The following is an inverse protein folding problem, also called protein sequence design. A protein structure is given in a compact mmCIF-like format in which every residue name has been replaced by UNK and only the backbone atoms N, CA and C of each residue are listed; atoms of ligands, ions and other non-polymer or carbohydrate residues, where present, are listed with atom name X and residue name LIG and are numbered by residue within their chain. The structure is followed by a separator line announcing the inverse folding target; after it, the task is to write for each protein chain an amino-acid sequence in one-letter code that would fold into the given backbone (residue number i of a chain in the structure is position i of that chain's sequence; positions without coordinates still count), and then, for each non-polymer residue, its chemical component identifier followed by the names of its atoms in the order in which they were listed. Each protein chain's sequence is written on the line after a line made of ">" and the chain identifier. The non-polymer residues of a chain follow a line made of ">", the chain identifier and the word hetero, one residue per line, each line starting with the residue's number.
data_IF_671154246504
#
_entry.id   IF_671154246504
#
_cell.length_a   1.000
_cell.length_b   1.000
_cell.length_c   1.000
_cell.angle_alpha   90.00
_cell.angle_beta   90.00
_cell.angle_gamma   90.00
#
_symmetry.space_group_name_H-M   'P 1'
#
loop_
_entity.id
_entity.type
_entity.pdbx_description
1 polymer ?
#
# COMPACT_ATOMS: atom_id res chain seq x y z
N UNK A 1 -38.29 57.90 -39.19
CA UNK A 1 -37.63 57.30 -39.62
C UNK A 1 -36.76 56.15 -38.56
N UNK A 2 -35.58 57.06 -38.22
CA UNK A 2 -34.41 56.49 -37.48
C UNK A 2 -34.89 55.60 -35.61
N UNK A 3 -36.12 56.28 -35.29
CA UNK A 3 -36.75 55.59 -33.76
C UNK A 3 -37.18 54.44 -34.52
N UNK A 4 -38.54 54.17 -35.00
CA UNK A 4 -38.99 53.16 -35.59
C UNK A 4 -37.74 51.91 -36.19
N UNK A 5 -36.92 52.58 -36.76
CA UNK A 5 -35.60 51.19 -37.36
C UNK A 5 -34.85 50.84 -36.23
N UNK A 6 -34.86 51.37 -35.02
CA UNK A 6 -34.10 51.23 -33.99
C UNK A 6 -35.37 50.34 -32.91
N UNK A 7 -36.56 50.35 -32.85
CA UNK A 7 -37.33 49.42 -32.19
C UNK A 7 -37.55 48.46 -33.44
N UNK A 8 -37.45 48.06 -34.94
CA UNK A 8 -37.75 47.22 -35.47
C UNK A 8 -36.44 46.20 -34.94
N UNK A 9 -34.90 47.04 -35.42
CA UNK A 9 -33.81 45.94 -34.95
C UNK A 9 -34.18 45.48 -33.38
N UNK A 10 -34.41 46.12 -32.28
CA UNK A 10 -34.59 45.52 -31.14
C UNK A 10 -35.37 44.50 -31.30
N UNK A 11 -36.41 44.56 -31.99
CA UNK A 11 -37.53 43.43 -32.14
C UNK A 11 -37.13 42.11 -33.04
N UNK A 12 -36.68 42.40 -33.99
CA UNK A 12 -35.61 41.43 -35.28
C UNK A 12 -34.35 40.79 -34.19
N UNK A 13 -33.92 41.36 -33.17
CA UNK A 13 -32.52 40.88 -32.69
C UNK A 13 -32.90 40.01 -31.19
N UNK A 14 -33.61 40.63 -30.90
CA UNK A 14 -34.47 40.10 -29.25
C UNK A 14 -34.24 40.98 -28.22
N UNK A 15 -32.84 42.03 -28.67
CA UNK A 15 -32.16 42.52 -27.43
C UNK A 15 -32.24 43.72 -27.33
N UNK A 16 -32.18 44.13 -25.91
CA UNK A 16 -32.29 45.56 -25.49
C UNK A 16 -31.16 46.45 -26.03
N UNK A 17 -29.71 45.76 -26.26
CA UNK A 17 -28.76 46.99 -26.25
C UNK A 17 -27.69 46.29 -27.66
N UNK A 18 -28.03 46.78 -29.21
CA UNK A 18 -27.90 46.21 -30.34
C UNK A 18 -26.56 47.32 -30.64
N UNK A 19 -26.30 48.26 -30.35
CA UNK A 19 -25.08 49.37 -30.39
C UNK A 19 -24.36 49.35 -29.61
N UNK A 20 -22.83 49.52 -29.73
CA UNK A 20 -22.07 50.07 -28.70
C UNK A 20 -22.55 51.62 -28.75
N UNK A 21 -23.00 52.55 -29.43
CA UNK A 21 -23.61 53.86 -29.29
C UNK A 21 -24.50 54.22 -28.52
N UNK A 22 -25.44 52.99 -28.41
CA UNK A 22 -26.64 52.85 -27.76
C UNK A 22 -26.21 52.70 -25.68
N UNK A 23 -25.03 51.66 -25.21
CA UNK A 23 -24.98 51.56 -24.55
C UNK A 23 -23.83 50.93 -24.15
N UNK A 24 -21.99 51.57 -24.16
CA UNK A 24 -21.48 51.39 -24.50
C UNK A 24 -20.89 50.34 -23.12
N UNK A 25 -21.09 50.33 -22.24
CA UNK A 25 -20.45 49.71 -20.69
C UNK A 25 -21.48 48.33 -20.99
N UNK A 26 -22.93 49.03 -20.92
CA UNK A 26 -23.73 47.35 -21.02
C UNK A 26 -23.69 47.04 -22.62
N UNK A 27 -23.33 47.20 -23.76
CA UNK A 27 -22.54 46.16 -24.83
C UNK A 27 -21.50 45.25 -23.97
N UNK A 28 -20.48 46.16 -23.79
CA UNK A 28 -19.45 45.46 -22.82
C UNK A 28 -19.90 44.37 -21.92
N UNK A 29 -20.45 44.62 -20.76
CA UNK A 29 -20.93 43.71 -20.41
C UNK A 29 -21.74 42.70 -20.69
N UNK A 30 -22.44 43.22 -22.01
CA UNK A 30 -22.84 42.07 -22.42
C UNK A 30 -22.07 40.91 -23.00
N UNK A 31 -21.20 41.22 -23.95
CA UNK A 31 -20.59 40.23 -24.29
C UNK A 31 -19.04 39.90 -23.65
N UNK A 32 -18.93 40.38 -22.48
CA UNK A 32 -18.00 39.68 -21.49
C UNK A 32 -19.04 38.25 -20.94
N UNK A 33 -19.82 38.87 -20.71
CA UNK A 33 -21.05 37.50 -20.02
C UNK A 33 -21.27 36.84 -21.11
N UNK A 34 -21.48 37.07 -22.62
CA UNK A 34 -21.57 35.61 -23.76
C UNK A 34 -20.33 34.84 -23.62
N UNK A 35 -18.96 35.90 -23.34
CA UNK A 35 -17.53 35.16 -23.74
C UNK A 35 -17.41 33.94 -22.76
N UNK A 36 -18.02 34.56 -21.24
CA UNK A 36 -18.08 33.88 -20.03
C UNK A 36 -19.00 32.71 -19.86
N UNK A 37 -20.58 32.59 -20.72
CA UNK A 37 -21.54 31.38 -21.07
C UNK A 37 -20.70 30.45 -21.93
N UNK A 38 -20.19 31.03 -22.66
CA UNK A 38 -19.54 30.27 -24.08
C UNK A 38 -18.60 29.53 -23.16
N UNK A 39 -17.54 29.48 -22.26
CA UNK A 39 -16.63 29.33 -22.07
C UNK A 39 -17.51 28.06 -20.91
N UNK A 40 -18.21 28.53 -19.86
CA UNK A 40 -19.03 27.63 -19.18
C UNK A 40 -19.72 26.86 -19.93
N UNK A 41 -20.21 26.48 -21.26
CA UNK A 41 -20.68 25.32 -21.72
C UNK A 41 -19.83 24.64 -22.46
N UNK A 42 -18.36 24.96 -22.55
CA UNK A 42 -17.51 24.20 -22.74
C UNK A 42 -16.95 23.68 -22.18
N UNK A 43 -17.08 24.22 -20.24
CA UNK A 43 -16.52 23.66 -19.53
C UNK A 43 -17.54 22.15 -18.94
N UNK A 44 -19.07 22.80 -18.91
CA UNK A 44 -19.87 21.47 -18.84
C UNK A 44 -20.05 20.48 -19.92
N UNK A 45 -19.54 20.29 -20.71
CA UNK A 45 -19.58 19.58 -21.87
C UNK A 45 -18.02 18.34 -21.76
N UNK A 46 -17.11 19.47 -21.12
CA UNK A 46 -15.56 18.80 -20.49
C UNK A 46 -15.75 17.91 -19.99
N UNK A 47 -16.70 18.51 -18.44
CA UNK A 47 -17.10 17.70 -17.13
C UNK A 47 -17.77 16.16 -17.60
N UNK A 48 -19.01 16.55 -18.09
CA UNK A 48 -19.90 15.19 -18.64
C UNK A 48 -19.08 14.51 -19.65
N UNK A 49 -17.80 14.65 -20.53
CA UNK A 49 -16.86 13.97 -21.03
C UNK A 49 -16.21 12.96 -19.89
N UNK A 50 -15.95 14.16 -19.15
CA UNK A 50 -14.70 13.30 -18.17
C UNK A 50 -15.43 12.53 -17.21
N UNK A 51 -16.87 12.78 -16.82
CA UNK A 51 -17.61 11.62 -15.88
C UNK A 51 -17.57 10.70 -16.98
N UNK A 52 -17.94 10.41 -18.22
CA UNK A 52 -17.88 9.48 -19.47
C UNK A 52 -17.13 8.32 -19.47
N UNK A 53 -15.39 9.29 -19.30
CA UNK A 53 -14.25 8.26 -19.56
C UNK A 53 -14.20 7.77 -18.33
N UNK A 54 -14.78 8.40 -16.64
CA UNK A 54 -13.90 7.51 -15.69
C UNK A 54 -14.69 6.54 -15.14
N UNK A 55 -16.29 7.28 -15.53
CA UNK A 55 -17.37 5.64 -15.48
C UNK A 55 -16.66 4.15 -16.24
N UNK A 56 -16.52 4.33 -17.72
CA UNK A 56 -15.45 3.44 -18.48
C UNK A 56 -14.71 2.53 -17.58
N UNK A 57 -13.93 3.77 -17.18
CA UNK A 57 -12.89 3.15 -16.27
C UNK A 57 -12.77 2.31 -14.82
N UNK A 58 -13.76 3.23 -14.23
CA UNK A 58 -14.30 2.46 -12.56
C UNK A 58 -14.76 0.95 -13.63
N UNK A 59 -15.72 0.60 -13.91
CA UNK A 59 -16.46 -0.30 -14.56
C UNK A 59 -15.66 -1.51 -15.17
N UNK A 60 -14.65 -1.05 -15.55
CA UNK A 60 -13.18 -1.94 -16.15
C UNK A 60 -12.55 -2.70 -14.77
N UNK A 61 -12.33 -1.32 -13.84
CA UNK A 61 -11.67 -1.97 -12.87
C UNK A 61 -12.56 -2.52 -11.60
N UNK A 62 -13.96 -2.47 -11.97
CA UNK A 62 -14.82 -3.89 -11.23
C UNK A 62 -14.79 -4.96 -11.75
N UNK A 63 -14.32 -5.01 -13.28
CA UNK A 63 -14.42 -6.64 -13.50
C UNK A 63 -12.97 -6.89 -13.34
N UNK A 64 -11.89 -6.28 -13.23
CA UNK A 64 -10.46 -6.69 -12.62
C UNK A 64 -10.83 -7.19 -11.28
N UNK A 65 -11.65 -6.33 -10.34
CA UNK A 65 -11.35 -6.51 -9.16
C UNK A 65 -12.07 -7.73 -8.61
N UNK A 66 -13.34 -7.99 -9.52
CA UNK A 66 -13.79 -9.65 -9.43
C UNK A 66 -13.64 -10.96 -9.91
N UNK A 67 -12.12 -10.78 -10.70
CA UNK A 67 -11.52 -11.49 -11.92
C UNK A 67 -10.40 -11.92 -10.51
N UNK A 68 -10.21 -10.48 -9.73
CA UNK A 68 -8.87 -10.87 -8.75
C UNK A 68 -9.10 -11.28 -7.63
N UNK A 69 -10.57 -11.59 -7.15
CA UNK A 69 -11.28 -12.49 -6.09
C UNK A 69 -11.21 -13.36 -6.52
N UNK A 70 -11.63 -13.81 -7.33
CA UNK A 70 -12.00 -15.16 -8.31
C UNK A 70 -10.39 -15.67 -8.02
N UNK A 71 -9.35 -14.89 -8.44
CA UNK A 71 -8.19 -15.61 -8.66
C UNK A 71 -7.46 -16.28 -6.98
N UNK A 72 -7.94 -15.18 -6.33
CA UNK A 72 -7.79 -15.54 -4.82
C UNK A 72 -8.37 -16.72 -4.25
N UNK A 73 -9.74 -16.66 -4.41
CA UNK A 73 -10.16 -18.20 -4.11
C UNK A 73 -9.72 -19.57 -4.82
N UNK A 74 -8.82 -18.81 -6.35
CA UNK A 74 -8.10 -20.67 -6.52
C UNK A 74 -6.68 -20.67 -6.23
N UNK A 75 -6.16 -19.75 -5.40
CA UNK A 75 -4.85 -19.67 -4.94
C UNK A 75 -5.32 -20.48 -3.35
N UNK A 76 -6.10 -20.37 -2.80
CA UNK A 76 -6.70 -20.50 -1.08
C UNK A 76 -7.34 -22.07 -1.74
N UNK A 77 -7.88 -22.37 -2.95
CA UNK A 77 -7.94 -23.77 -3.15
C UNK A 77 -6.83 -24.45 -3.38
N UNK A 78 -5.86 -24.28 -3.97
CA UNK A 78 -4.35 -24.72 -4.85
C UNK A 78 -3.83 -24.66 -3.48
N UNK A 79 -3.73 -23.98 -2.13
CA UNK A 79 -3.01 -24.50 -0.50
C UNK A 79 -3.57 -25.53 -0.03
N UNK A 80 -4.77 -26.37 -0.67
CA UNK A 80 -5.01 -27.32 -0.05
C UNK A 80 -4.61 -28.83 -0.55
N UNK A 81 -3.21 -28.35 -0.14
CA UNK A 81 -1.90 -29.51 -1.18
C UNK A 81 -2.46 -31.14 -0.45
N UNK A 82 -2.88 -31.79 0.70
CA UNK A 82 -3.27 -32.92 0.84
C UNK A 82 -4.40 -33.08 0.38
N UNK A 83 -5.26 -32.77 -0.23
CA UNK A 83 -6.24 -33.07 -0.64
C UNK A 83 -6.16 -33.47 -2.25
N UNK A 84 -5.48 -32.43 -2.76
CA UNK A 84 -5.54 -32.58 -4.44
C UNK A 84 -4.56 -32.96 -5.37
N UNK A 85 -5.10 -33.84 -6.15
CA UNK A 85 -4.20 -34.61 -7.02
C UNK A 85 -3.02 -33.63 -7.83
N UNK A 86 -2.42 -34.09 -8.71
CA UNK A 86 -0.95 -33.34 -9.50
C UNK A 86 -2.31 -32.77 -10.48
N UNK A 87 -3.13 -33.66 -11.12
CA UNK A 87 -3.98 -33.15 -12.34
C UNK A 87 -5.16 -32.09 -11.85
N UNK A 88 -5.65 -31.72 -10.78
CA UNK A 88 -6.89 -30.91 -10.68
C UNK A 88 -5.80 -29.64 -10.26
N UNK A 89 -4.69 -29.97 -9.72
CA UNK A 89 -3.82 -28.68 -9.42
C UNK A 89 -3.26 -27.92 -10.79
N UNK A 90 -3.20 -28.60 -11.85
CA UNK A 90 -2.89 -28.08 -13.10
C UNK A 90 -3.83 -27.73 -13.77
N UNK A 91 -5.41 -27.75 -13.17
CA UNK A 91 -6.50 -27.48 -14.01
C UNK A 91 -6.55 -25.99 -12.68
N UNK A 92 -6.83 -25.95 -11.80
CA UNK A 92 -6.37 -24.51 -11.14
C UNK A 92 -5.40 -23.45 -11.74
N UNK A 93 -4.40 -24.38 -11.94
CA UNK A 93 -3.86 -23.18 -12.79
C UNK A 93 -3.95 -22.89 -14.27
N UNK A 94 -5.01 -23.83 -14.79
CA UNK A 94 -4.92 -23.04 -16.39
C UNK A 94 -6.43 -22.19 -15.75
N UNK A 95 -7.06 -23.09 -14.69
CA UNK A 95 -8.17 -21.46 -14.54
C UNK A 95 -7.49 -20.24 -14.28
N UNK A 96 -6.35 -19.82 -13.32
CA UNK A 96 -5.74 -19.12 -13.14
C UNK A 96 -4.56 -18.57 -13.88
N UNK A 97 -4.16 -18.64 -15.09
CA UNK A 97 -3.74 -18.64 -16.41
C UNK A 97 -4.93 -17.73 -17.07
N UNK A 98 -6.26 -18.13 -17.03
CA UNK A 98 -7.31 -17.55 -17.98
C UNK A 98 -7.53 -16.45 -17.62
N UNK A 99 -7.54 -16.26 -15.87
CA UNK A 99 -8.47 -15.18 -14.99
C UNK A 99 -6.98 -13.89 -15.70
N UNK A 100 -5.90 -14.56 -15.62
CA UNK A 100 -4.78 -13.65 -15.78
C UNK A 100 -4.92 -12.85 -17.10
N UNK A 101 -4.90 -13.58 -17.60
CA UNK A 101 -5.28 -13.55 -19.40
C UNK A 101 -6.21 -12.48 -19.43
N UNK A 102 -7.31 -12.82 -19.19
CA UNK A 102 -8.40 -11.60 -18.73
C UNK A 102 -8.05 -10.54 -18.80
N UNK A 103 -7.52 -10.23 -17.85
CA UNK A 103 -7.35 -9.17 -16.69
C UNK A 103 -6.73 -8.32 -17.82
N UNK A 104 -5.71 -8.47 -18.48
CA UNK A 104 -4.54 -8.61 -19.56
C UNK A 104 -5.49 -8.00 -20.79
N UNK A 105 -6.93 -8.73 -21.07
CA UNK A 105 -7.31 -8.31 -22.24
C UNK A 105 -8.27 -6.91 -21.65
N UNK A 106 -8.75 -7.34 -20.60
CA UNK A 106 -9.44 -5.47 -20.16
C UNK A 106 -8.87 -4.36 -20.41
N UNK A 107 -7.79 -4.74 -19.84
CA UNK A 107 -6.62 -3.17 -19.53
C UNK A 107 -6.34 -2.97 -20.82
N UNK A 108 -5.89 -3.81 -21.86
CA UNK A 108 -5.88 -3.75 -23.09
C UNK A 108 -6.95 -2.84 -24.11
N UNK A 109 -8.27 -3.42 -23.82
CA UNK A 109 -9.80 -3.10 -24.44
C UNK A 109 -10.26 -2.19 -24.08
N UNK A 110 -10.18 -1.68 -22.69
CA UNK A 110 -11.11 -0.56 -22.40
C UNK A 110 -10.32 0.55 -22.92
N UNK A 111 -11.14 1.29 -23.61
CA UNK A 111 -10.79 2.15 -24.37
C UNK A 111 -12.09 3.54 -24.41
N UNK A 112 -11.96 4.62 -24.68
CA UNK A 112 -13.29 5.53 -24.33
C UNK A 112 -12.55 6.65 -25.60
N UNK A 113 -13.19 6.23 -26.82
CA UNK A 113 -13.27 7.33 -27.68
C UNK A 113 -11.86 6.95 -28.86
N UNK A 114 -11.53 5.79 -28.57
CA UNK A 114 -9.74 5.47 -28.90
C UNK A 114 -8.77 5.64 -27.98
N UNK A 115 -9.15 5.80 -26.86
CA UNK A 115 -8.02 6.77 -26.01
C UNK A 115 -8.08 5.25 -24.96
N UNK A 116 -7.07 4.77 -24.75
CA UNK A 116 -7.13 3.43 -23.85
C UNK A 116 -6.61 3.97 -22.05
N UNK A 117 -7.29 3.34 -21.28
CA UNK A 117 -8.09 3.60 -20.07
C UNK A 117 -7.04 3.62 -18.99
N UNK A 118 -6.32 2.06 -19.06
CA UNK A 118 -5.99 1.04 -17.94
C UNK A 118 -4.83 -0.25 -18.43
N UNK A 119 -3.77 1.07 -19.67
CA UNK A 119 -2.90 0.06 -19.96
C UNK A 119 -1.66 0.89 -19.48
N UNK A 120 -1.81 1.94 -18.42
CA UNK A 120 -0.67 2.84 -17.77
C UNK A 120 -0.53 4.27 -18.71
N UNK A 121 -1.14 3.82 -19.70
CA UNK A 121 -1.00 5.15 -20.75
C UNK A 121 -1.11 6.30 -20.28
N UNK A 122 -2.35 6.11 -19.54
CA UNK A 122 -3.06 7.37 -18.40
C UNK A 122 -2.69 7.65 -16.95
N UNK A 123 -1.82 7.22 -16.72
CA UNK A 123 -0.70 7.29 -15.37
C UNK A 123 -0.01 8.35 -15.16
N UNK A 124 -0.07 8.75 -14.39
CA UNK A 124 1.37 9.54 -13.91
C UNK A 124 2.59 8.91 -14.05
N UNK A 125 3.77 9.41 -14.45
CA UNK A 125 5.37 8.74 -14.49
C UNK A 125 6.47 9.36 -13.38
N UNK A 126 6.52 8.22 -12.86
CA UNK A 126 7.76 8.08 -12.00
C UNK A 126 9.06 8.01 -11.90
N UNK A 127 9.95 9.33 -11.91
CA UNK A 127 11.17 9.17 -12.80
C UNK A 127 12.38 9.57 -11.19
N UNK A 128 13.68 9.07 -11.39
CA UNK A 128 14.79 9.32 -10.69
C UNK A 128 14.37 8.63 -9.16
N UNK A 129 13.82 7.64 -9.46
CA UNK A 129 13.62 7.15 -8.01
C UNK A 129 15.04 6.52 -7.14
N UNK A 130 15.63 6.59 -5.80
CA UNK A 130 16.90 5.81 -5.70
C UNK A 130 15.99 4.63 -5.38
N UNK A 131 17.23 3.73 -4.68
CA UNK A 131 17.13 2.57 -3.79
C UNK A 131 16.30 3.04 -2.56
N UNK A 132 15.80 3.86 -2.18
CA UNK A 132 15.27 4.11 -1.19
C UNK A 132 13.63 3.87 -1.37
N UNK A 133 13.07 3.36 -2.18
CA UNK A 133 11.66 3.65 -2.76
C UNK A 133 11.62 2.33 -3.01
N UNK A 134 10.52 1.16 -2.56
CA UNK A 134 10.03 -0.33 -3.13
C UNK A 134 8.79 0.15 -4.42
N UNK A 135 8.01 0.91 -4.31
CA UNK A 135 7.18 1.58 -5.15
C UNK A 135 6.73 2.68 -4.42
N UNK A 136 6.02 3.51 -5.81
CA UNK A 136 5.47 5.09 -5.53
C UNK A 136 4.33 4.77 -6.62
N UNK A 137 3.07 5.45 -6.08
CA UNK A 137 2.14 5.19 -7.02
C UNK A 137 1.56 6.70 -6.69
N UNK A 138 0.91 7.40 -7.88
CA UNK A 138 0.31 8.68 -7.99
C UNK A 138 -1.17 8.74 -8.47
N UNK A 139 -2.08 8.95 -7.67
CA UNK A 139 -3.66 8.45 -8.22
C UNK A 139 -3.78 9.91 -8.57
N UNK A 140 -3.47 11.40 -8.05
CA UNK A 140 -3.81 12.72 -8.18
C UNK A 140 -2.86 13.48 -8.44
N UNK A 141 -2.70 14.58 -9.14
CA UNK A 141 -1.60 15.14 -9.40
C UNK A 141 -2.21 16.61 -10.33
N UNK A 142 -2.01 17.74 -9.84
CA UNK A 142 -1.94 18.76 -10.96
C UNK A 142 -0.56 19.35 -11.82
N UNK A 143 -0.48 18.21 -12.33
CA UNK A 143 1.00 18.49 -12.95
C UNK A 143 0.47 18.43 -14.60
N UNK A 144 0.74 18.86 -15.47
CA UNK A 144 0.25 19.44 -17.11
C UNK A 144 0.97 18.06 -17.58
N UNK A 145 0.16 17.74 -18.64
CA UNK A 145 1.31 16.70 -19.70
C UNK A 145 2.49 17.35 -20.08
N UNK A 146 3.49 16.72 -20.00
CA UNK A 146 5.15 17.45 -20.29
C UNK A 146 5.62 18.38 -18.72
N UNK A 147 4.68 18.63 -18.10
CA UNK A 147 5.11 18.98 -16.84
C UNK A 147 6.05 17.95 -15.72
N UNK A 148 6.67 18.36 -14.81
CA UNK A 148 7.16 17.55 -14.02
C UNK A 148 7.48 18.51 -12.69
N UNK A 149 7.43 18.23 -11.60
CA UNK A 149 7.27 18.24 -9.42
C UNK A 149 7.73 17.21 -9.46
N UNK A 150 9.04 17.88 -8.50
CA UNK A 150 9.85 17.23 -8.00
C UNK A 150 9.19 16.98 -5.82
N UNK A 151 8.96 15.33 -5.72
CA UNK A 151 8.65 15.08 -4.56
C UNK A 151 9.87 14.84 -3.78
N UNK A 152 9.76 15.61 -2.61
CA UNK A 152 10.58 15.37 -1.23
C UNK A 152 9.73 14.05 -0.45
N UNK A 153 10.65 13.51 0.34
CA UNK A 153 10.03 12.42 1.18
C UNK A 153 11.01 12.86 2.52
N UNK A 154 9.82 12.88 3.74
CA UNK A 154 11.05 12.91 4.98
C UNK A 154 10.40 12.23 5.90
N UNK A 155 11.55 11.35 6.41
CA UNK A 155 10.93 9.95 7.30
C UNK A 155 11.31 10.69 8.96
N UNK A 156 10.13 10.97 9.81
CA UNK A 156 10.37 11.61 10.92
C UNK A 156 10.41 10.17 12.19
N UNK A 157 9.66 9.40 11.81
CA UNK A 157 9.74 8.37 13.28
C UNK A 157 9.93 7.45 11.79
N UNK A 158 10.89 6.37 12.27
CA UNK A 158 11.78 5.17 11.57
C UNK A 158 10.24 3.89 11.76
N UNK A 159 9.60 3.15 11.03
CA UNK A 159 9.50 2.03 11.27
C UNK A 159 9.90 0.85 11.72
N UNK A 160 9.37 0.02 12.92
CA UNK A 160 9.61 -0.79 13.81
C UNK A 160 9.40 -2.13 13.24
N UNK A 161 9.77 -3.13 13.52
CA UNK A 161 9.03 -4.81 13.12
C UNK A 161 8.64 -5.12 14.93
N UNK A 162 7.60 -5.48 15.12
CA UNK A 162 6.85 -5.86 16.70
C UNK A 162 8.50 -7.15 17.02
N UNK A 163 8.82 -7.36 17.67
CA UNK A 163 9.95 -8.33 18.88
C UNK A 163 9.64 -8.49 20.31
N UNK A 164 10.14 -10.00 20.73
CA UNK A 164 10.28 -10.15 22.15
C UNK A 164 11.22 -11.02 21.94
N UNK A 165 11.53 -11.26 23.03
CA UNK A 165 13.26 -12.15 23.56
C UNK A 165 12.93 -13.07 24.51
N UNK A 166 12.94 -14.45 24.19
CA UNK A 166 12.50 -15.50 25.00
C UNK A 166 13.66 -15.85 25.62
N UNK A 167 14.07 -15.29 26.93
CA UNK A 167 15.52 -15.75 27.69
C UNK A 167 14.98 -16.77 28.66
N UNK A 168 15.94 -17.77 28.48
CA UNK A 168 16.12 -18.68 29.02
C UNK A 168 17.15 -19.12 30.42
N UNK A 169 18.42 -18.09 30.15
CA UNK A 169 19.31 -17.66 31.04
C UNK A 169 20.34 -18.29 30.67
N UNK A 170 20.48 -19.02 30.19
CA UNK A 170 21.65 -20.24 29.27
C UNK A 170 21.56 -20.49 28.13
N UNK A 171 22.44 -20.88 27.25
CA UNK A 171 22.65 -21.01 25.89
C UNK A 171 21.78 -22.04 25.39
N UNK A 172 21.44 -23.04 26.42
CA UNK A 172 20.47 -23.88 25.91
C UNK A 172 18.88 -23.95 26.86
N UNK A 173 17.96 -24.24 26.42
CA UNK A 173 17.44 -24.44 27.59
C UNK A 173 17.16 -25.40 28.98
N UNK A 174 17.11 -25.34 29.99
CA UNK A 174 16.68 -25.73 31.11
C UNK A 174 16.22 -26.20 31.90
N UNK A 175 15.13 -27.44 31.75
CA UNK A 175 13.97 -27.36 32.75
C UNK A 175 14.14 -27.83 34.18
N UNK A 176 15.45 -27.36 35.08
CA UNK A 176 15.42 -28.05 36.41
C UNK A 176 15.62 -28.78 36.51
N UNK A 177 16.00 -30.44 35.96
CA UNK A 177 15.85 -31.06 36.03
C UNK A 177 15.21 -32.73 36.08
N UNK A 178 14.26 -32.30 34.77
CA UNK A 178 13.67 -33.46 33.92
C UNK A 178 14.57 -33.47 32.80
N UNK A 179 15.30 -34.70 32.49
CA UNK A 179 15.94 -34.71 30.94
C UNK A 179 15.12 -35.25 30.04
N UNK A 180 14.14 -35.48 30.53
CA UNK A 180 12.96 -35.59 29.36
C UNK A 180 11.32 -33.92 29.75
N UNK A 181 12.16 -33.21 30.28
CA UNK A 181 10.85 -32.21 30.90
C UNK A 181 10.51 -31.34 28.65
N UNK A 182 9.38 -31.03 29.16
CA UNK A 182 8.74 -30.21 27.78
C UNK A 182 8.41 -28.90 27.97
N UNK A 183 9.00 -27.91 27.50
CA UNK A 183 8.07 -26.42 27.74
C UNK A 183 7.36 -26.16 26.65
N UNK A 184 6.31 -25.73 26.38
CA UNK A 184 5.39 -25.04 25.32
C UNK A 184 5.11 -24.23 25.26
N UNK A 185 4.91 -23.43 24.14
CA UNK A 185 4.49 -22.11 24.37
C UNK A 185 3.74 -21.92 22.24
N UNK A 186 2.74 -20.67 22.71
CA UNK A 186 2.10 -20.65 21.52
C UNK A 186 2.58 -19.35 20.87
N UNK A 187 3.29 -19.28 20.26
CA UNK A 187 3.64 -18.16 19.34
C UNK A 187 2.98 -17.82 18.08
N UNK A 188 2.31 -16.20 18.41
CA UNK A 188 1.20 -15.58 17.33
C UNK A 188 2.26 -14.81 16.63
N UNK A 189 1.66 -14.36 15.19
CA UNK A 189 2.00 -12.90 14.58
C UNK A 189 0.94 -12.79 13.52
N UNK A 190 1.08 -12.34 12.27
CA UNK A 190 -0.11 -11.24 11.65
C UNK A 190 -0.68 -12.40 10.94
N UNK A 191 0.29 -13.93 10.58
CA UNK A 191 -0.51 -14.74 9.78
C UNK A 191 -1.11 -15.44 10.65
N UNK A 192 -0.50 -15.68 11.59
CA UNK A 192 -1.58 -17.00 12.83
C UNK A 192 -0.76 -17.36 13.70
N UNK A 193 -1.33 -18.37 14.27
CA UNK A 193 -0.36 -18.82 15.53
C UNK A 193 0.01 -20.16 15.47
N UNK A 194 1.23 -20.52 16.26
CA UNK A 194 1.82 -22.19 16.33
C UNK A 194 2.00 -22.51 17.35
N UNK A 195 1.91 -23.29 18.18
CA UNK A 195 2.42 -24.15 19.21
C UNK A 195 3.39 -24.60 19.12
N UNK A 196 4.70 -24.39 19.71
CA UNK A 196 6.10 -24.48 19.80
C UNK A 196 6.74 -25.68 21.25
N UNK A 197 7.11 -26.72 21.01
CA UNK A 197 7.58 -27.33 22.00
C UNK A 197 8.88 -27.57 21.85
N UNK A 198 9.32 -27.14 23.31
CA UNK A 198 11.25 -27.24 23.22
C UNK A 198 11.09 -28.29 24.65
N UNK A 199 12.33 -28.71 24.35
CA UNK A 199 12.82 -30.17 25.10
C UNK A 199 14.10 -29.27 26.54
N UNK A 200 14.01 -30.13 27.37
CA UNK A 200 15.16 -29.67 28.42
C UNK A 200 16.31 -30.15 27.14
N UNK A 201 17.71 -29.21 27.42
CA UNK A 201 19.01 -29.92 26.90
C UNK A 201 19.15 -29.11 25.30
N UNK A 202 17.63 -29.20 25.11
CA UNK A 202 18.04 -28.46 23.55
C UNK A 202 18.61 -27.32 23.27
N UNK A 203 19.46 -27.17 22.34
CA UNK A 203 19.97 -26.12 21.70
C UNK A 203 19.16 -23.98 21.66
N UNK A 204 19.63 -23.35 21.64
CA UNK A 204 18.73 -22.34 21.74
C UNK A 204 18.45 -22.02 19.30
N UNK A 205 19.29 -22.78 19.17
CA UNK A 205 19.74 -22.40 17.64
C UNK A 205 18.60 -23.57 17.00
N UNK A 206 18.46 -24.95 17.80
CA UNK A 206 17.68 -25.73 17.39
C UNK A 206 16.16 -25.32 17.73
N UNK A 207 15.99 -24.65 19.19
CA UNK A 207 14.69 -23.89 19.36
C UNK A 207 14.37 -22.82 18.13
N UNK A 208 15.75 -22.06 17.67
CA UNK A 208 14.68 -20.90 16.57
C UNK A 208 14.57 -21.59 15.48
N UNK A 209 15.55 -22.91 15.08
CA UNK A 209 15.03 -23.55 13.92
C UNK A 209 13.81 -24.22 13.93
N UNK A 210 12.85 -24.50 15.01
CA UNK A 210 11.63 -25.08 15.26
C UNK A 210 10.62 -24.35 15.16
N UNK A 211 10.80 -22.86 16.34
CA UNK A 211 9.53 -21.67 15.50
C UNK A 211 10.36 -20.95 13.57
N UNK A 212 11.29 -21.24 13.40
CA UNK A 212 11.61 -20.79 12.08
C UNK A 212 10.52 -21.77 10.89
N UNK A 213 10.63 -23.24 11.69
CA UNK A 213 9.68 -24.04 10.92
C UNK A 213 8.30 -23.55 10.63
N UNK A 214 7.63 -22.73 11.21
CA UNK A 214 6.32 -22.31 11.61
C UNK A 214 6.21 -20.84 11.15
N UNK A 215 7.27 -20.11 10.61
CA UNK A 215 7.74 -19.25 9.81
C UNK A 215 6.56 -18.43 9.25
N UNK A 216 6.36 -19.20 8.24
CA UNK A 216 5.07 -18.97 7.11
C UNK A 216 3.77 -19.33 7.91
N UNK A 217 3.32 -20.13 9.26
CA UNK A 217 1.95 -20.25 9.44
C UNK A 217 1.69 -19.44 10.76
N UNK A 218 3.21 -18.30 11.09
CA UNK A 218 2.66 -17.64 11.66
C UNK A 218 3.34 -16.13 11.57
N UNK A 219 4.06 -15.63 10.41
CA UNK A 219 4.26 -14.78 10.30
C UNK A 219 5.97 -13.70 10.92
N UNK A 220 6.22 -15.03 12.17
CA UNK A 220 7.30 -14.59 13.13
C UNK A 220 8.42 -15.57 12.72
N UNK A 221 9.94 -15.02 12.90
CA UNK A 221 11.44 -15.53 12.47
C UNK A 221 11.83 -15.39 13.99
N UNK A 222 12.48 -16.08 14.51
CA UNK A 222 13.32 -16.16 15.53
C UNK A 222 15.03 -16.70 15.03
N UNK A 223 15.90 -15.40 16.12
CA UNK A 223 17.36 -15.78 15.46
C UNK A 223 17.52 -15.73 17.39
N UNK A 224 19.02 -16.51 17.66
CA UNK A 224 20.08 -16.60 18.92
C UNK A 224 20.68 -15.02 18.92
N UNK A 225 20.38 -14.70 20.45
CA UNK A 225 20.99 -14.03 20.74
C UNK A 225 21.59 -13.61 22.23
N UNK A 226 22.95 -14.18 22.29
CA UNK A 226 23.07 -14.31 23.67
C UNK A 226 22.43 -15.91 24.24
N UNK A 227 21.76 -15.71 25.07
CA UNK A 227 21.05 -16.59 25.91
C UNK A 227 19.17 -16.50 25.88
N UNK A 228 18.94 -15.73 25.12
CA UNK A 228 17.78 -15.94 24.37
C UNK A 228 17.52 -16.23 22.74
N UNK A 229 15.86 -16.32 22.71
CA UNK A 229 15.22 -16.64 21.47
C UNK A 229 14.73 -15.01 20.78
N UNK A 230 15.18 -14.38 19.99
CA UNK A 230 14.87 -13.12 19.57
C UNK A 230 13.92 -12.85 18.38
N UNK A 231 12.55 -12.82 19.06
CA UNK A 231 11.41 -13.34 18.18
C UNK A 231 11.24 -12.52 17.25
N UNK A 232 10.83 -11.80 16.03
CA UNK A 232 10.88 -10.85 15.20
C UNK A 232 9.61 -11.39 13.81
N UNK A 233 8.32 -10.22 13.91
CA UNK A 233 7.38 -10.64 12.79
C UNK A 233 7.60 -9.91 11.35
N UNK A 234 7.50 -10.81 10.36
CA UNK A 234 8.10 -10.60 9.36
C UNK A 234 7.85 -9.06 8.54
N UNK A 235 7.17 -8.40 8.61
CA UNK A 235 6.63 -6.75 8.33
C UNK A 235 7.07 -6.25 9.25
N UNK A 236 6.91 -5.06 8.64
CA UNK A 236 7.48 -3.45 9.49
C UNK A 236 6.06 -3.10 9.88
N UNK A 237 5.82 -2.10 10.92
CA UNK A 237 3.96 -1.69 10.88
C UNK A 237 3.27 -2.25 12.32
N UNK A 238 2.45 -1.46 12.54
CA UNK A 238 1.40 -1.63 13.84
C UNK A 238 0.93 -2.73 13.47
N UNK A 239 0.32 -3.49 12.07
CA UNK A 239 -0.29 -4.73 11.67
C UNK A 239 0.35 -6.12 11.95
N UNK A 240 1.70 -5.63 12.16
CA UNK A 240 2.77 -6.68 12.83
C UNK A 240 2.83 -6.66 13.78
N UNK A 241 3.04 -8.12 14.53
CA UNK A 241 2.73 -8.27 15.82
C UNK A 241 3.24 -9.35 16.28
N UNK A 242 4.08 -9.63 17.12
CA UNK A 242 4.50 -10.72 18.09
C UNK A 242 3.70 -10.96 19.08
N UNK A 243 3.07 -12.16 19.58
CA UNK A 243 2.73 -12.91 21.06
C UNK A 243 3.19 -13.84 21.19
N UNK A 244 3.36 -13.83 22.19
CA UNK A 244 3.94 -15.72 22.98
C UNK A 244 3.14 -15.42 24.19
N UNK A 245 2.40 -17.21 24.73
CA UNK A 245 1.30 -17.55 25.82
C UNK A 245 2.52 -18.97 26.28
N UNK A 246 2.44 -19.17 26.85
CA UNK A 246 3.59 -20.19 28.04
C UNK A 246 2.13 -21.23 28.08
N UNK A 247 2.18 -22.32 27.14
CA UNK A 247 0.55 -23.18 27.94
C UNK A 247 1.25 -24.04 27.95
N UNK A 248 2.22 -24.84 28.45
CA UNK A 248 3.13 -25.37 29.72
C UNK A 248 4.54 -24.73 30.18
N UNK A 249 4.58 -24.16 31.01
CA UNK A 249 5.56 -23.68 31.85
C UNK A 249 6.70 -24.74 32.17
N UNK A 250 6.35 -25.85 32.23
CA UNK A 250 7.16 -27.05 32.50
C UNK A 250 7.85 -26.51 34.00
N UNK A 251 9.64 -26.79 34.50
CA UNK A 251 9.83 -26.50 35.98
C UNK A 251 10.73 -25.66 35.46
N UNK A 252 10.75 -24.23 34.40
CA UNK A 252 11.61 -23.32 34.06
C UNK A 252 11.78 -22.68 35.78
N UNK A 253 12.63 -23.02 36.17
CA UNK A 253 13.00 -21.54 37.43
C UNK A 253 14.12 -20.95 37.52
N UNK A 254 14.78 -20.84 36.36
CA UNK A 254 16.41 -20.59 36.79
C UNK A 254 15.92 -18.59 37.02
N UNK A 255 17.15 -17.67 37.60
CA UNK A 255 16.56 -16.63 37.35
C UNK A 255 17.19 -15.94 36.20
N UNK A 256 16.42 -15.22 35.63
CA UNK A 256 16.62 -14.32 34.43
C UNK A 256 15.88 -14.93 32.82
N UNK A 257 15.14 -16.27 33.34
CA UNK A 257 14.44 -16.75 32.82
C UNK A 257 13.08 -15.84 32.28
N UNK A 258 11.90 -15.62 31.68
CA UNK A 258 10.90 -14.98 30.59
C UNK A 258 10.76 -14.18 29.17
N UNK A 259 10.39 -14.00 29.12
CA UNK A 259 9.60 -12.91 27.91
C UNK A 259 10.06 -11.31 28.20
N UNK A 260 11.10 -10.94 27.53
CA UNK A 260 11.53 -9.78 27.48
C UNK A 260 11.49 -8.79 26.39
N UNK A 261 11.25 -7.41 26.32
CA UNK A 261 11.20 -6.71 24.94
C UNK A 261 12.38 -6.50 24.84
N UNK A 262 12.46 -6.17 23.16
CA UNK A 262 13.78 -5.46 22.86
C UNK A 262 14.52 -4.50 22.92
N UNK A 263 16.07 -4.21 23.21
CA UNK A 263 16.54 -3.12 23.38
C UNK A 263 16.13 -2.10 22.49
N UNK A 264 15.67 -0.73 22.67
CA UNK A 264 15.56 0.10 21.79
C UNK A 264 16.47 0.88 20.88
N UNK A 265 17.41 0.30 21.44
CA UNK A 265 18.94 0.61 20.72
C UNK A 265 19.60 0.05 19.73
N UNK A 266 19.50 -1.85 20.42
CA UNK A 266 19.81 -2.34 19.63
C UNK A 266 18.32 -3.72 19.30
N UNK A 267 17.55 -3.64 18.60
CA UNK A 267 16.45 -4.71 18.59
C UNK A 267 16.91 -5.30 18.00
N UNK A 268 18.17 -6.72 18.53
CA UNK A 268 18.76 -7.83 18.24
C UNK A 268 19.13 -8.42 19.46
N UNK A 269 18.53 -7.92 20.39
CA UNK A 269 18.88 -7.98 21.87
C UNK A 269 17.52 -8.14 23.03
N UNK A 270 17.75 -8.81 23.88
CA UNK A 270 16.52 -8.39 24.85
C UNK A 270 17.21 -7.69 25.91
N UNK A 271 16.07 -6.69 26.26
CA UNK A 271 16.21 -5.51 27.04
C UNK A 271 16.15 -6.13 28.42
N UNK A 272 17.03 -6.59 29.54
CA UNK A 272 16.97 -7.00 30.68
C UNK A 272 16.72 -6.19 31.60
N UNK A 273 15.93 -4.85 31.25
CA UNK A 273 14.91 -3.70 32.18
C UNK A 273 13.17 -4.13 32.01
N UNK A 274 13.17 -4.59 30.44
CA UNK A 274 11.76 -4.78 30.08
C UNK A 274 10.97 -6.19 30.35
N UNK A 275 11.24 -7.05 31.21
CA UNK A 275 10.52 -7.94 31.61
C UNK A 275 8.81 -8.24 31.12
N UNK A 276 8.75 -8.56 30.17
CA UNK A 276 6.95 -8.62 30.03
C UNK A 276 6.32 -9.68 30.61
N UNK A 277 7.17 -10.86 30.48
CA UNK A 277 6.47 -12.11 31.35
C UNK A 277 6.96 -13.00 31.90
N UNK A 278 6.99 -13.81 33.05
CA UNK A 278 7.68 -14.77 33.42
C UNK A 278 7.37 -15.71 33.01
N UNK A 279 8.01 -16.96 32.67
CA UNK A 279 7.90 -18.51 32.35
C UNK A 279 7.19 -19.35 33.46
N UNK A 280 6.46 -18.81 34.61
CA UNK A 280 6.26 -19.47 35.70
C UNK A 280 5.02 -19.86 35.66
N UNK A 281 3.96 -19.82 35.31
CA UNK A 281 2.46 -20.74 34.73
C UNK A 281 2.37 -20.71 33.30
N UNK A 282 1.05 -22.06 33.03
CA UNK A 282 0.43 -21.94 31.77
C UNK A 282 -0.65 -20.56 31.71
N UNK A 283 -0.69 -19.99 30.37
CA UNK A 283 -0.98 -18.27 30.55
C UNK A 283 -0.34 -16.92 30.90
N UNK A 284 0.97 -17.48 30.90
CA UNK A 284 1.67 -16.39 31.27
C UNK A 284 1.98 -15.76 29.80
N UNK A 285 1.85 -14.52 29.22
CA UNK A 285 1.79 -14.17 28.02
C UNK A 285 2.39 -12.88 27.66
N UNK A 286 3.04 -12.21 26.74
CA UNK A 286 3.69 -11.16 26.11
C UNK A 286 3.25 -10.65 25.15
N UNK A 287 2.40 -9.59 24.65
CA UNK A 287 2.71 -8.94 22.81
C UNK A 287 3.29 -7.24 22.45
N UNK A 288 3.68 -8.24 21.39
CA UNK A 288 4.42 -6.75 21.55
C UNK A 288 4.29 -5.70 19.32
N UNK A 289 3.81 -4.74 19.31
CA UNK A 289 3.53 -4.21 18.15
C UNK A 289 4.07 -3.77 17.58
N UNK A 290 4.47 -3.78 16.08
CA UNK A 290 5.51 -3.05 15.21
C UNK A 290 4.83 -1.22 15.35
N UNK A 291 5.90 -0.64 14.32
CA UNK A 291 5.60 0.91 14.70
C UNK A 291 5.80 1.32 13.44
N UNK A 292 4.66 1.85 12.41
CA UNK A 292 4.54 3.01 11.21
C UNK A 292 5.64 3.40 10.92
N UNK A 293 5.91 3.38 10.17
CA UNK A 293 6.72 4.94 9.59
C UNK A 293 5.72 5.94 9.67
N UNK A 294 6.49 7.28 10.10
CA UNK A 294 5.88 8.37 10.53
C UNK A 294 6.70 9.47 9.28
N UNK A 295 6.01 10.21 8.68
CA UNK A 295 7.08 11.34 7.39
C UNK A 295 6.24 12.58 7.21
N UNK A 296 6.73 12.95 6.52
CA UNK A 296 6.01 14.06 6.05
C UNK A 296 6.48 13.93 4.31
N UNK A 297 5.39 14.35 3.02
CA UNK A 297 6.02 14.52 1.56
C UNK A 297 5.55 15.66 1.36
N UNK A 298 6.32 16.47 0.35
CA UNK A 298 6.50 17.80 0.45
C UNK A 298 6.57 18.73 1.14
N UNK A 299 7.08 18.33 2.47
CA UNK A 299 6.65 18.68 3.61
C UNK A 299 5.34 18.96 4.69
N UNK A 300 3.96 18.21 4.04
CA UNK A 300 2.50 17.93 4.56
C UNK A 300 3.00 16.85 5.04
N UNK A 301 2.25 16.39 6.18
CA UNK A 301 2.29 15.30 6.59
C UNK A 301 1.60 14.01 6.01
N UNK A 302 2.13 12.80 6.06
CA UNK A 302 1.89 12.16 5.67
C UNK A 302 1.12 10.75 6.22
N UNK A 303 0.00 9.88 6.11
CA UNK A 303 -0.52 9.13 7.02
C UNK A 303 0.74 7.47 6.91
N UNK A 304 1.09 6.96 8.11
CA UNK A 304 2.19 5.93 7.84
C UNK A 304 0.98 4.84 7.71
N UNK A 305 1.72 4.09 7.00
CA UNK A 305 1.12 2.23 7.41
C UNK A 305 2.26 1.09 7.00
N UNK A 306 3.04 0.74 7.97
CA UNK A 306 4.33 -0.26 7.54
C UNK A 306 5.19 0.85 7.38
N UNK A 307 5.53 0.39 5.96
CA UNK A 307 6.68 1.38 5.84
C UNK A 307 6.07 2.12 4.63
N UNK A 308 5.06 2.10 4.56
CA UNK A 308 4.12 2.69 3.04
C UNK A 308 3.56 4.29 4.11
N UNK A 309 4.02 5.29 3.30
CA UNK A 309 3.48 7.26 3.36
C UNK A 309 2.60 7.14 2.63
N UNK A 310 1.36 7.61 3.04
CA UNK A 310 0.28 8.27 2.33
C UNK A 310 -0.20 9.46 2.12
N UNK A 311 0.19 10.25 1.37
CA UNK A 311 -0.46 11.84 1.28
C UNK A 311 -1.73 12.27 0.26
N UNK A 312 -2.79 12.66 1.15
CA UNK A 312 -3.79 12.66 0.06
C UNK A 312 -3.90 14.17 0.27
N UNK A 313 -4.15 15.18 -0.69
CA UNK A 313 -4.10 16.76 -0.76
C UNK A 313 -4.79 17.20 -2.07
N UNK A 314 -5.51 18.04 -2.02
CA UNK A 314 -5.81 18.60 -3.47
C UNK A 314 -5.30 18.49 -4.23
N UNK A 315 -4.01 18.42 -4.13
CA UNK A 315 -3.32 19.45 -5.56
C UNK A 315 -2.24 17.62 -5.68
N UNK A 316 -2.06 16.77 -4.80
CA UNK A 316 -1.51 15.37 -5.15
C UNK A 316 -2.11 14.37 -3.94
N UNK A 317 -2.35 13.75 -4.66
CA UNK A 317 -2.68 12.47 -3.93
C UNK A 317 -1.64 10.72 -3.92
N UNK A 318 -0.79 10.15 -3.32
CA UNK A 318 0.11 9.62 -3.36
C UNK A 318 -0.17 8.82 -2.27
N UNK A 319 0.81 7.70 -2.65
CA UNK A 319 1.22 6.52 -1.79
C UNK A 319 3.25 6.41 -2.37
N UNK A 320 4.03 6.21 -1.22
CA UNK A 320 5.24 5.73 -1.63
C UNK A 320 5.25 4.52 -0.32
N UNK A 321 5.61 3.60 -0.96
CA UNK A 321 6.16 2.37 -0.05
C UNK A 321 7.93 2.66 -0.14
N UNK A 322 8.78 2.48 0.81
CA UNK A 322 9.72 2.86 1.15
C UNK A 322 10.12 0.99 1.34
N UNK A 323 11.24 1.39 0.92
CA UNK A 323 12.59 -0.28 1.54
C UNK A 323 12.23 -0.42 2.92
N UNK A 324 12.53 -1.84 3.29
CA UNK A 324 13.31 -1.70 4.72
C UNK A 324 14.57 -0.91 5.78
N UNK A 325 15.58 -0.48 4.40
CA UNK A 325 16.39 0.54 4.75
C UNK A 325 15.99 1.65 4.71
N UNK A 326 15.10 2.57 3.81
CA UNK A 326 14.49 3.70 4.37
C UNK A 326 14.04 4.06 5.22
N UNK A 327 13.00 2.91 5.69
CA UNK A 327 11.79 3.39 6.61
C UNK A 327 11.95 2.97 7.76
N UNK A 328 13.02 2.29 8.07
CA UNK A 328 13.70 1.94 9.69
C UNK A 328 15.06 3.46 10.08
N UNK A 329 15.22 4.16 9.34
CA UNK A 329 16.12 5.31 8.45
C UNK A 329 15.22 6.67 9.02
N UNK A 330 16.04 7.38 9.90
CA UNK A 330 14.98 8.77 10.26
C UNK A 330 16.05 9.88 9.15
N UNK A 331 15.37 10.57 8.43
CA UNK A 331 15.87 11.52 7.66
C UNK A 331 15.05 12.10 6.30
N UNK A 332 15.58 12.91 5.79
CA UNK A 332 15.76 12.90 4.38
C UNK A 332 15.91 11.58 3.65
N UNK A 333 14.96 11.65 2.49
CA UNK A 333 14.77 10.71 1.17
C UNK A 333 15.52 11.14 -0.19
N UNK A 334 16.29 11.25 -1.05
CA UNK A 334 16.49 11.46 -2.32
C UNK A 334 15.21 11.90 -2.51
N UNK A 335 14.63 12.88 -3.01
CA UNK A 335 13.54 13.37 -4.07
C UNK A 335 13.55 12.16 -5.39
N UNK A 336 12.05 11.82 -5.34
CA UNK A 336 11.69 11.11 -7.17
C UNK A 336 11.05 13.08 -7.59
N UNK A 337 10.86 12.39 -9.02
CA UNK A 337 10.17 13.40 -9.91
C UNK A 337 8.73 12.69 -10.47
N UNK A 338 7.87 12.92 -10.24
CA UNK A 338 6.49 12.80 -11.09
C UNK A 338 6.30 13.74 -12.06
N UNK A 339 5.79 13.31 -13.13
CA UNK A 339 5.78 13.44 -14.52
C UNK A 339 4.72 13.46 -14.93
N UNK A 340 3.74 14.18 -15.43
CA UNK A 340 2.89 14.26 -16.64
C UNK A 340 1.46 13.64 -16.38
N UNK A 341 0.42 12.90 -16.44
CA UNK A 341 -0.77 12.73 -15.80
C UNK A 341 -2.02 13.57 -16.85
N UNK A 342 -3.11 12.52 -17.18
CA UNK A 342 -4.17 13.29 -17.77
C UNK A 342 -4.45 14.72 -17.46
N UNK A 343 -4.62 15.89 -17.72
CA UNK A 343 -5.34 16.46 -17.03
C UNK A 343 -6.94 16.52 -17.91
N UNK A 344 -8.15 17.02 -16.93
CA UNK A 344 -9.56 17.40 -16.92
C UNK A 344 -9.53 18.70 -16.80
N UNK A 345 -9.69 19.39 -18.15
CA UNK A 345 -10.12 20.99 -17.54
C UNK A 345 -11.80 21.02 -17.91
N UNK A 346 -12.61 21.20 -16.11
CA UNK A 346 -13.54 21.35 -15.76
C UNK A 346 -13.90 22.87 -15.15
N UNK A 347 -12.99 23.70 -15.61
CA UNK A 347 -13.58 25.46 -15.46
C UNK A 347 -13.51 25.89 -16.63
N UNK A 348 -14.03 27.25 -16.80
CA UNK A 348 -13.79 28.21 -18.13
C UNK A 348 -12.36 29.19 -18.47
N UNK A 349 -11.83 28.55 -17.34
CA UNK A 349 -10.64 29.34 -17.63
C UNK A 349 -9.54 28.37 -17.64
N UNK A 350 -8.21 28.15 -18.63
CA UNK A 350 -7.45 28.09 -19.35
C UNK A 350 -6.20 27.52 -18.67
N UNK A 351 -5.88 27.66 -17.43
CA UNK A 351 -5.32 27.91 -16.51
C UNK A 351 -5.50 27.53 -15.26
N UNK A 352 -6.69 28.12 -14.86
CA UNK A 352 -7.29 27.88 -12.81
C UNK A 352 -7.96 26.56 -12.54
N UNK A 353 -8.61 25.78 -14.00
CA UNK A 353 -9.60 24.65 -13.22
C UNK A 353 -9.25 23.53 -13.50
N UNK A 354 -8.58 22.57 -13.64
CA UNK A 354 -7.39 21.59 -14.01
C UNK A 354 -7.72 20.61 -12.99
N UNK A 355 -8.09 19.43 -13.41
CA UNK A 355 -7.72 18.23 -12.20
C UNK A 355 -6.98 17.32 -13.33
N UNK A 356 -5.99 16.68 -12.40
CA UNK A 356 -4.77 15.54 -13.15
C UNK A 356 -5.53 14.54 -12.20
N UNK A 357 -6.44 13.36 -12.79
CA UNK A 357 -5.95 11.73 -12.31
C UNK A 357 -5.74 10.78 -13.05
N UNK A 358 -4.70 10.02 -12.19
CA UNK A 358 -4.19 9.17 -13.06
C UNK A 358 -4.97 8.03 -13.32
N UNK A 359 -5.13 6.98 -14.16
CA UNK A 359 -5.52 6.02 -14.23
C UNK A 359 -4.78 5.03 -14.38
N UNK A 360 -4.74 3.59 -13.39
CA UNK A 360 -3.55 2.53 -12.93
C UNK A 360 -3.33 1.61 -14.06
N UNK A 361 -2.34 1.26 -14.56
CA UNK A 361 -2.16 0.12 -15.22
C UNK A 361 -2.45 -1.07 -14.33
N UNK A 362 -3.43 -1.61 -14.80
CA UNK A 362 -4.22 -3.07 -14.28
C UNK A 362 -3.59 -4.18 -15.16
N UNK A 363 -2.47 -4.09 -15.84
CA UNK A 363 -2.15 -5.20 -16.60
C UNK A 363 -1.50 -6.13 -15.58
N UNK A 364 -1.45 -7.42 -15.81
CA UNK A 364 -1.09 -8.58 -14.74
C UNK A 364 0.65 -8.18 -14.19
N UNK A 365 1.44 -7.87 -15.58
CA UNK A 365 2.76 -7.15 -14.85
C UNK A 365 3.13 -6.19 -14.06
N UNK A 366 2.18 -5.37 -13.71
CA UNK A 366 2.17 -4.25 -13.05
C UNK A 366 1.05 -4.43 -11.88
N UNK A 367 0.11 -5.36 -11.59
CA UNK A 367 -0.20 -6.10 -10.39
C UNK A 367 0.64 -6.94 -9.34
N UNK A 368 0.38 -7.03 -8.04
CA UNK A 368 0.41 -7.68 -7.14
C UNK A 368 2.37 -7.61 -7.02
N UNK A 369 2.57 -6.31 -6.64
CA UNK A 369 3.77 -5.95 -6.43
C UNK A 369 4.20 -6.30 -5.00
N UNK A 370 4.95 -7.39 -4.76
CA UNK A 370 5.66 -7.18 -3.52
C UNK A 370 7.31 -7.45 -3.82
N UNK A 371 8.04 -6.90 -2.98
CA UNK A 371 9.41 -7.31 -2.42
C UNK A 371 9.56 -8.44 -1.65
N UNK A 372 10.18 -9.46 -2.09
CA UNK A 372 10.51 -11.07 -0.91
C UNK A 372 11.83 -10.99 -1.28
N UNK A 373 13.02 -11.20 -0.41
CA UNK A 373 14.06 -11.59 -0.95
C UNK A 373 15.03 -10.97 -1.72
N UNK A 374 14.18 -9.21 -2.22
CA UNK A 374 15.33 -8.47 -3.30
C UNK A 374 14.76 -9.46 -4.71
N UNK A 375 14.23 -9.92 -4.87
CA UNK A 375 13.05 -10.00 -6.64
C UNK A 375 11.99 -9.72 -6.50
N UNK A 376 11.34 -8.74 -6.99
CA UNK A 376 9.99 -8.01 -7.36
C UNK A 376 9.51 -9.53 -7.89
N UNK A 377 8.49 -9.53 -7.40
CA UNK A 377 6.90 -10.81 -7.87
C UNK A 377 5.90 -9.82 -8.62
N UNK A 378 5.40 -10.37 -9.48
CA UNK A 378 3.66 -9.81 -9.93
C UNK A 378 2.86 -10.89 -9.92
N UNK A 379 1.62 -10.41 -10.37
CA UNK A 379 0.34 -11.51 -10.29
C UNK A 379 0.88 -12.17 -11.93
N UNK A 380 1.74 -12.04 -12.69
CA UNK A 380 1.97 -12.89 -13.58
C UNK A 380 2.91 -14.24 -13.11
N UNK A 381 3.93 -13.83 -12.05
CA UNK A 381 4.82 -14.38 -12.11
C UNK A 381 3.52 -16.00 -11.48
N UNK A 382 2.72 -16.02 -11.27
CA UNK A 382 1.82 -16.93 -10.33
C UNK A 382 1.52 -17.96 -11.50
N UNK A 383 1.31 -17.33 -12.73
CA UNK A 383 1.09 -18.44 -13.71
C UNK A 383 2.54 -19.21 -14.00
N UNK A 384 3.47 -18.99 -13.42
CA UNK A 384 4.75 -19.59 -13.58
C UNK A 384 5.28 -20.93 -13.06
N UNK A 385 4.63 -20.97 -11.26
CA UNK A 385 4.73 -22.12 -10.36
C UNK A 385 3.86 -22.99 -10.34
#
# INVERSE_FOLDING_TARGET
>A
GRSLNRSLEKLSTGLAINRGADNPAGLIASENLRAQLSSLDAASRNVERTGAVLAVADQGLSEVSNLLVDLRGLAVQAANTGALSPAERDAIQLQADSILQSIDRIAGSTSFAGLSLLDGGQSFRVSGTSGDFESVEVHQGAIAPGDSATVSVQVTQAAQRAGVALSFGAGSIDLGGSSNGSFSLRVGGAEGEAEITLASGQSLDDAAAAVNAQSEATGVSATVSGTALVLRSAELGSDAFVSVEVTDAASVAAAGTGVFGLDPNDPTQADPAAKLADFSIAGDSARDEGVDVAGTINGAVAQGRGATLSLDSAFLSIDVELSEAAATSVGAKPGFTVIGGPVFQIGPDIAGSRVGIGLPNVATNNLGRFSSGGRRFSLRDVAAG
#
